data_IF_083615491217
#
_entry.id   IF_083615491217
#
_cell.length_a   1.000
_cell.length_b   1.000
_cell.length_c   1.000
_cell.angle_alpha   90.00
_cell.angle_beta   90.00
_cell.angle_gamma   90.00
#
_symmetry.space_group_name_H-M   'P 1'
#
loop_
_entity.id
_entity.type
_entity.pdbx_description
1 polymer ?
#
# COMPACT_ATOMS: atom_id res chain seq x y z
N UNK A 1 52.72 -37.77 7.27
CA UNK A 1 54.45 -38.35 6.88
C UNK A 1 54.79 -37.22 5.61
N UNK A 2 54.78 -35.82 5.79
CA UNK A 2 55.28 -35.08 6.89
C UNK A 2 56.55 -34.01 6.59
N UNK A 3 56.33 -32.99 6.15
CA UNK A 3 58.10 -32.15 6.04
C UNK A 3 57.17 -30.84 5.08
N UNK A 4 56.72 -30.07 5.57
CA UNK A 4 57.33 -28.40 6.25
C UNK A 4 57.92 -27.78 5.17
N UNK A 5 57.74 -26.68 5.21
CA UNK A 5 58.18 -25.02 4.85
C UNK A 5 57.88 -24.05 5.13
N UNK A 6 58.43 -24.04 6.43
CA UNK A 6 58.71 -22.46 7.31
C UNK A 6 59.19 -21.90 6.75
N UNK A 7 58.70 -20.16 6.75
CA UNK A 7 60.01 -19.28 6.87
C UNK A 7 60.04 -18.43 5.89
N UNK A 8 60.51 -16.92 5.65
CA UNK A 8 60.01 -15.99 6.74
C UNK A 8 59.38 -14.36 5.93
N UNK A 9 59.11 -14.15 6.71
CA UNK A 9 59.02 -12.46 6.67
C UNK A 9 59.87 -11.47 6.48
N UNK A 10 59.89 -10.14 5.18
CA UNK A 10 60.48 -9.62 5.13
C UNK A 10 59.78 -8.12 5.34
N UNK A 11 59.41 -8.05 6.82
CA UNK A 11 59.02 -6.08 6.61
C UNK A 11 60.14 -5.10 5.98
N UNK A 12 59.73 -4.24 5.15
CA UNK A 12 60.03 -3.05 5.21
C UNK A 12 59.37 -1.73 5.55
N UNK A 13 59.90 -1.04 6.57
CA UNK A 13 59.49 -0.25 6.92
C UNK A 13 60.71 1.14 6.75
N UNK A 14 60.21 1.98 6.16
CA UNK A 14 60.40 3.93 6.32
C UNK A 14 59.65 4.43 5.52
N UNK A 15 58.69 5.28 6.72
CA UNK A 15 59.13 6.54 6.97
C UNK A 15 58.49 7.60 6.37
N UNK A 16 57.75 8.14 7.14
CA UNK A 16 57.51 9.81 6.88
C UNK A 16 57.52 10.67 5.22
N UNK A 17 56.46 11.43 5.12
CA UNK A 17 56.10 13.00 4.69
C UNK A 17 55.06 13.33 5.82
N UNK A 18 55.03 13.87 6.27
CA UNK A 18 53.95 14.72 6.82
C UNK A 18 53.81 16.42 6.47
N UNK A 19 52.88 16.74 6.19
CA UNK A 19 52.33 18.61 6.78
C UNK A 19 52.49 19.61 5.83
N UNK A 20 52.76 20.12 4.97
CA UNK A 20 51.88 21.66 4.88
C UNK A 20 51.15 21.80 3.54
N UNK A 21 49.72 22.49 3.88
CA UNK A 21 49.15 23.25 2.86
C UNK A 21 47.95 24.48 3.48
N UNK A 22 48.71 25.48 3.30
CA UNK A 22 48.01 26.99 3.25
C UNK A 22 49.04 27.86 2.90
N UNK A 23 48.50 29.60 2.71
CA UNK A 23 47.53 29.80 2.35
C UNK A 23 47.65 30.80 1.30
N UNK A 24 45.82 31.02 0.05
CA UNK A 24 46.30 31.64 -0.72
C UNK A 24 45.07 32.21 -1.11
N UNK A 25 44.28 33.34 -0.66
CA UNK A 25 43.14 34.38 -1.09
C UNK A 25 43.61 35.91 -0.95
N UNK A 26 42.96 36.54 -1.82
CA UNK A 26 41.84 36.48 -2.19
C UNK A 26 41.81 37.66 -3.99
N UNK A 27 40.65 36.64 -4.77
CA UNK A 27 40.05 37.54 -5.46
C UNK A 27 38.79 37.51 -5.90
N UNK A 28 38.21 38.70 -5.72
CA UNK A 28 36.44 38.82 -5.56
C UNK A 28 36.40 39.78 -6.70
N UNK A 29 35.34 39.19 -7.71
CA UNK A 29 34.15 39.65 -8.55
C UNK A 29 32.75 39.14 -8.52
N UNK A 30 32.20 39.96 -7.69
CA UNK A 30 30.79 40.01 -8.20
C UNK A 30 30.02 39.05 -8.85
N UNK A 31 28.74 38.79 -8.31
CA UNK A 31 27.54 37.83 -8.42
C UNK A 31 26.72 37.61 -7.31
N UNK A 32 27.03 37.83 -6.68
CA UNK A 32 25.75 37.56 -5.46
C UNK A 32 23.84 37.83 -6.24
N UNK A 33 23.64 36.62 -6.73
CA UNK A 33 22.33 36.54 -6.70
C UNK A 33 21.49 35.81 -5.34
N UNK A 34 21.54 36.94 -4.69
CA UNK A 34 20.62 36.66 -3.59
C UNK A 34 19.59 36.42 -4.30
N UNK A 35 18.53 34.78 -4.03
CA UNK A 35 17.48 34.74 -4.49
C UNK A 35 16.79 34.15 -3.44
N UNK A 36 16.99 35.30 -2.21
CA UNK A 36 16.18 35.16 -0.91
C UNK A 36 14.67 35.07 -2.12
N UNK A 37 13.90 34.26 -2.40
CA UNK A 37 12.46 33.86 -2.73
C UNK A 37 11.91 33.16 -1.32
N UNK A 38 11.41 33.45 -0.84
CA UNK A 38 10.74 33.06 0.03
C UNK A 38 9.13 32.30 -0.78
N UNK A 39 9.32 31.24 -0.68
CA UNK A 39 8.07 30.44 -1.32
C UNK A 39 8.45 28.89 -1.10
N UNK A 40 8.28 29.02 0.37
CA UNK A 40 8.67 27.50 1.33
C UNK A 40 7.48 26.25 1.17
N UNK A 41 6.78 26.70 0.14
CA UNK A 41 5.31 25.87 -0.55
C UNK A 41 6.41 24.87 -1.92
N UNK A 42 6.78 25.06 -2.25
CA UNK A 42 7.13 24.62 -4.20
C UNK A 42 8.55 23.87 -4.50
N UNK A 43 9.27 23.73 -3.23
CA UNK A 43 10.52 22.93 -3.42
C UNK A 43 10.12 21.18 -3.04
N UNK A 44 9.11 21.14 -2.16
CA UNK A 44 8.87 20.13 -1.71
C UNK A 44 7.48 19.40 -2.60
N UNK A 45 7.06 20.26 -3.36
CA UNK A 45 5.93 20.15 -4.01
C UNK A 45 6.41 19.00 -5.71
N UNK A 46 8.06 20.07 -6.05
CA UNK A 46 8.51 19.79 -6.78
C UNK A 46 9.43 18.46 -7.04
N UNK A 47 9.95 18.20 -5.81
CA UNK A 47 10.51 16.82 -5.41
C UNK A 47 9.65 15.57 -5.29
N UNK A 48 8.09 16.08 -4.78
CA UNK A 48 7.22 14.76 -4.54
C UNK A 48 7.27 14.39 -6.26
N UNK A 49 6.98 15.23 -7.27
CA UNK A 49 6.69 15.45 -8.38
C UNK A 49 7.72 14.64 -9.06
N UNK A 50 8.67 15.02 -9.00
CA UNK A 50 10.00 14.50 -9.48
C UNK A 50 10.10 13.04 -9.22
N UNK A 51 9.87 12.73 -7.70
CA UNK A 51 10.30 11.32 -6.98
C UNK A 51 9.03 10.29 -7.70
N UNK A 52 7.56 10.64 -7.34
CA UNK A 52 6.67 10.26 -7.98
C UNK A 52 6.70 9.54 -9.50
N UNK A 53 7.37 10.24 -10.60
CA UNK A 53 7.73 10.18 -12.00
C UNK A 53 9.22 9.24 -12.17
N UNK A 54 10.03 8.90 -11.23
CA UNK A 54 10.92 8.82 -11.13
C UNK A 54 10.84 7.14 -10.76
N UNK A 55 9.84 7.06 -9.95
CA UNK A 55 9.42 5.65 -8.71
C UNK A 55 8.66 5.17 -9.87
N UNK A 56 7.44 5.81 -10.52
CA UNK A 56 6.67 4.62 -11.74
C UNK A 56 7.24 4.54 -12.79
N UNK A 57 8.26 5.15 -13.67
CA UNK A 57 9.09 4.83 -14.31
C UNK A 57 10.07 3.78 -13.84
N UNK A 58 10.74 3.77 -13.02
CA UNK A 58 11.42 2.18 -12.72
C UNK A 58 10.79 1.02 -12.11
N UNK A 59 9.33 1.48 -11.50
CA UNK A 59 8.45 0.02 -11.06
C UNK A 59 7.88 -0.40 -12.60
N UNK A 60 7.66 0.41 -13.78
CA UNK A 60 6.71 0.06 -15.10
C UNK A 60 8.33 -0.39 -15.63
N UNK A 61 9.40 -0.36 -15.54
CA UNK A 61 10.94 -1.01 -16.07
C UNK A 61 11.09 -2.59 -15.35
N UNK A 62 10.22 -2.91 -14.40
CA UNK A 62 10.86 -3.84 -14.16
C UNK A 62 11.89 -3.52 -12.80
N UNK A 63 12.31 -2.40 -12.37
CA UNK A 63 13.26 -1.97 -11.35
C UNK A 63 13.21 -1.56 -10.09
N UNK A 64 12.32 -2.44 -9.66
CA UNK A 64 11.12 -2.12 -8.39
C UNK A 64 12.47 -1.99 -6.91
N UNK A 65 13.97 -2.21 -7.02
CA UNK A 65 14.75 -2.26 -5.90
C UNK A 65 15.14 -0.93 -6.03
N UNK A 66 15.56 0.02 -7.26
CA UNK A 66 16.07 1.43 -7.90
C UNK A 66 14.67 2.19 -6.85
N UNK A 67 13.41 1.55 -7.03
CA UNK A 67 11.95 2.28 -6.84
C UNK A 67 11.81 2.36 -5.27
N UNK A 68 12.52 1.41 -4.78
CA UNK A 68 12.67 1.17 -3.28
C UNK A 68 13.54 2.47 -2.73
N UNK A 69 14.62 1.89 -2.81
CA UNK A 69 15.80 3.29 -2.76
C UNK A 69 15.47 4.69 -2.92
N UNK A 70 15.10 4.92 -3.79
CA UNK A 70 14.31 6.50 -4.36
C UNK A 70 13.45 6.83 -2.99
N UNK A 71 12.30 5.94 -3.09
CA UNK A 71 10.92 5.98 -1.82
C UNK A 71 12.56 6.42 -0.56
N UNK A 72 13.00 5.55 -0.16
CA UNK A 72 13.71 5.74 1.35
C UNK A 72 14.64 6.69 1.11
N UNK A 73 15.07 7.34 0.29
CA UNK A 73 16.00 8.85 0.00
C UNK A 73 15.02 9.47 0.36
N UNK A 74 13.88 9.98 -0.02
CA UNK A 74 13.01 10.83 0.40
C UNK A 74 11.86 11.28 1.24
N UNK A 75 11.70 9.84 1.58
CA UNK A 75 10.17 9.65 2.22
C UNK A 75 10.46 7.99 2.62
N UNK A 76 11.51 7.90 3.83
CA UNK A 76 11.43 7.00 4.98
C UNK A 76 10.48 5.91 5.34
N UNK A 77 9.98 7.11 5.32
CA UNK A 77 8.58 6.88 6.60
C UNK A 77 7.34 5.96 5.89
N UNK A 78 7.65 6.19 4.33
CA UNK A 78 6.42 4.62 3.68
C UNK A 78 6.62 3.53 3.73
N UNK A 79 8.43 3.18 3.99
CA UNK A 79 9.00 1.88 3.92
C UNK A 79 9.07 1.44 5.52
N UNK A 80 9.43 2.23 6.36
CA UNK A 80 10.12 2.35 7.61
C UNK A 80 9.41 2.41 8.65
N UNK A 81 7.84 3.09 8.52
CA UNK A 81 6.52 3.20 9.66
C UNK A 81 6.35 2.12 9.87
N UNK A 82 5.51 2.21 10.83
CA UNK A 82 4.14 0.90 11.23
C UNK A 82 3.43 2.01 11.01
N UNK A 83 3.33 2.80 10.54
CA UNK A 83 1.83 3.82 10.63
C UNK A 83 0.64 2.95 10.05
N UNK A 84 -0.48 3.14 10.20
CA UNK A 84 -1.29 2.55 9.43
C UNK A 84 -1.65 2.68 8.22
N UNK A 85 -1.68 2.21 6.73
CA UNK A 85 -2.01 2.66 6.02
C UNK A 85 -0.94 2.73 4.96
N UNK A 86 0.66 2.95 5.11
CA UNK A 86 1.72 2.12 4.51
C UNK A 86 1.60 0.68 4.35
N UNK A 87 0.81 0.28 5.12
CA UNK A 87 0.76 -1.73 4.48
C UNK A 87 0.71 -2.16 3.49
N UNK A 88 0.07 -1.55 2.74
CA UNK A 88 -0.29 -1.75 1.26
C UNK A 88 0.38 -1.57 -0.04
N UNK A 89 1.02 -0.13 0.51
CA UNK A 89 2.31 -0.44 -0.93
C UNK A 89 3.93 -0.89 -0.21
N UNK A 90 3.81 -1.38 0.76
CA UNK A 90 4.46 -1.87 1.13
C UNK A 90 4.95 -3.67 0.87
N UNK A 91 3.36 -3.99 1.25
CA UNK A 91 3.18 -5.09 0.42
C UNK A 91 3.26 -5.29 -1.06
N UNK A 92 2.59 -4.59 -1.70
CA UNK A 92 2.64 -4.71 -3.37
C UNK A 92 4.24 -4.34 -3.60
N UNK A 93 4.99 -3.33 -3.23
CA UNK A 93 6.18 -3.32 -3.52
C UNK A 93 7.07 -4.41 -3.32
N UNK A 94 6.88 -5.33 -2.44
CA UNK A 94 7.68 -6.71 -1.91
C UNK A 94 7.11 -7.21 -2.50
N UNK A 95 5.80 -7.90 -3.12
CA UNK A 95 5.52 -9.07 -3.99
C UNK A 95 6.10 -8.50 -5.78
N UNK A 96 5.75 -7.14 -5.66
CA UNK A 96 6.30 -7.27 -7.14
C UNK A 96 8.28 -7.33 -7.12
N UNK A 97 8.49 -7.01 -6.21
CA UNK A 97 10.12 -7.67 -5.95
C UNK A 97 9.67 -8.91 -6.29
N UNK A 98 9.52 -9.59 -5.67
CA UNK A 98 9.84 -11.07 -5.65
C UNK A 98 9.25 -11.68 -7.06
N UNK A 99 7.92 -11.24 -7.89
CA UNK A 99 7.86 -11.44 -9.05
C UNK A 99 9.22 -11.20 -9.92
N UNK A 100 9.59 -10.26 -10.12
CA UNK A 100 10.93 -9.25 -10.76
C UNK A 100 12.21 -10.35 -10.80
N UNK A 101 12.08 -10.80 -9.60
CA UNK A 101 13.08 -12.01 -9.32
C UNK A 101 12.67 -13.24 -9.65
N UNK A 102 11.79 -14.03 -10.12
CA UNK A 102 11.30 -14.94 -10.39
C UNK A 102 11.00 -14.78 -12.28
N UNK A 103 10.96 -13.35 -12.40
CA UNK A 103 11.17 -13.51 -13.89
C UNK A 103 12.37 -13.44 -14.48
N UNK A 104 13.77 -12.69 -13.42
CA UNK A 104 15.03 -12.81 -13.69
C UNK A 104 15.38 -14.26 -13.94
N UNK A 105 14.97 -15.43 -13.40
CA UNK A 105 15.19 -16.63 -12.77
C UNK A 105 16.26 -17.12 -11.99
N UNK A 106 16.32 -15.99 -11.35
CA UNK A 106 17.22 -15.54 -9.86
C UNK A 106 16.21 -16.25 -8.62
N UNK A 107 15.80 -17.60 -8.60
CA UNK A 107 15.25 -18.27 -7.88
C UNK A 107 15.17 -18.63 -6.55
N UNK A 108 16.54 -18.42 -6.14
CA UNK A 108 17.58 -18.89 -4.88
C UNK A 108 17.37 -17.00 -3.82
N UNK A 109 17.35 -16.37 -4.95
CA UNK A 109 17.37 -14.90 -4.35
C UNK A 109 15.57 -14.84 -3.73
N UNK A 110 14.53 -15.04 -4.65
CA UNK A 110 13.00 -15.26 -4.57
C UNK A 110 12.93 -16.09 -3.76
N UNK A 111 13.36 -16.81 -3.46
CA UNK A 111 12.95 -18.52 -2.32
C UNK A 111 13.52 -17.94 -0.55
N UNK A 112 14.92 -16.81 -0.64
CA UNK A 112 15.81 -16.50 0.88
C UNK A 112 14.69 -14.56 0.40
N UNK A 113 14.13 -13.97 -0.28
CA UNK A 113 13.19 -12.58 -0.14
C UNK A 113 12.22 -13.75 0.21
N UNK A 114 11.43 -14.37 0.14
CA UNK A 114 10.20 -15.23 0.14
C UNK A 114 9.98 -15.42 1.75
N UNK A 115 10.81 -16.33 2.28
CA UNK A 115 11.40 -16.33 3.55
C UNK A 115 11.46 -15.36 4.58
N UNK A 116 12.35 -14.36 4.49
CA UNK A 116 12.65 -13.00 5.12
C UNK A 116 11.37 -12.35 4.97
N UNK A 117 10.63 -11.79 3.75
CA UNK A 117 10.04 -10.54 3.42
C UNK A 117 8.76 -10.96 4.04
N UNK A 118 7.77 -11.87 2.53
CA UNK A 118 6.80 -12.53 2.58
C UNK A 118 5.89 -13.08 3.72
N UNK A 119 6.85 -13.94 4.32
CA UNK A 119 6.56 -14.83 5.47
C UNK A 119 5.56 -14.29 6.20
N UNK A 120 6.74 -13.23 7.07
CA UNK A 120 5.78 -12.38 8.51
C UNK A 120 4.64 -11.47 8.06
N UNK A 121 4.57 -11.05 6.38
CA UNK A 121 3.86 -10.43 6.25
C UNK A 121 2.23 -11.01 5.96
N UNK A 122 2.06 -12.46 5.62
CA UNK A 122 1.32 -13.52 5.20
C UNK A 122 0.86 -13.89 7.09
N UNK A 123 1.94 -14.22 8.18
CA UNK A 123 1.04 -14.51 9.26
C UNK A 123 0.41 -13.17 9.53
N UNK A 124 1.10 -11.92 9.45
CA UNK A 124 0.41 -10.22 9.71
C UNK A 124 -1.33 -9.85 9.08
N UNK A 125 -0.80 -11.08 7.87
CA UNK A 125 -2.63 -10.55 7.23
C UNK A 125 -3.64 -11.69 7.47
N UNK A 126 -3.25 -12.76 8.29
CA UNK A 126 -3.83 -14.26 8.99
C UNK A 126 -4.23 -13.37 10.42
N UNK A 127 -3.57 -12.75 10.88
CA UNK A 127 -3.73 -12.39 12.47
C UNK A 127 -4.74 -11.77 11.85
N UNK A 128 -4.26 -10.30 11.24
CA UNK A 128 -5.32 -9.12 11.08
C UNK A 128 -6.83 -10.14 10.78
N UNK A 129 -6.83 -10.86 9.34
CA UNK A 129 -8.15 -11.70 9.17
C UNK A 129 -8.81 -12.76 10.21
N UNK A 130 -8.26 -13.18 11.14
CA UNK A 130 -8.69 -13.76 12.18
C UNK A 130 -9.23 -12.50 13.35
N UNK A 131 -8.39 -11.10 13.44
CA UNK A 131 -8.64 -10.70 14.40
C UNK A 131 -10.49 -9.96 13.93
N UNK A 132 -10.43 -9.51 12.62
CA UNK A 132 -11.95 -9.22 11.93
C UNK A 132 -12.38 -10.33 12.53
N UNK A 133 -12.60 -11.56 12.09
CA UNK A 133 -13.53 -12.29 11.96
C UNK A 133 -13.51 -12.86 13.58
N UNK A 134 -12.96 -12.90 14.63
CA UNK A 134 -13.52 -12.62 16.08
C UNK A 134 -14.54 -11.30 16.56
N UNK A 135 -14.76 -10.56 15.63
CA UNK A 135 -15.67 -9.32 15.47
C UNK A 135 -16.59 -9.36 15.05
N UNK A 136 -16.34 -10.12 14.68
CA UNK A 136 -18.07 -10.53 13.79
C UNK A 136 -18.68 -11.89 14.39
N UNK A 137 -18.53 -12.19 15.06
CA UNK A 137 -19.50 -13.66 15.55
C UNK A 137 -21.14 -12.90 16.04
N UNK A 138 -22.02 -12.59 15.09
CA UNK A 138 -23.60 -12.47 15.17
C UNK A 138 -24.05 -12.93 14.10
N UNK A 139 -24.29 -13.73 13.75
CA UNK A 139 -25.42 -14.98 13.09
C UNK A 139 -25.85 -14.30 11.45
N UNK A 140 -25.10 -14.74 10.63
CA UNK A 140 -25.89 -15.10 9.32
C UNK A 140 -25.32 -16.11 8.20
N UNK A 141 -26.17 -16.96 7.68
CA UNK A 141 -25.22 -18.04 7.45
C UNK A 141 -25.13 -18.04 5.75
N UNK A 142 -23.78 -18.69 5.62
CA UNK A 142 -23.17 -19.31 4.54
C UNK A 142 -24.11 -20.13 3.19
N UNK A 143 -23.92 -19.08 2.08
CA UNK A 143 -24.40 -20.06 0.45
C UNK A 143 -23.35 -19.56 -0.13
N UNK A 144 -23.09 -20.94 -0.76
CA UNK A 144 -22.05 -20.85 -1.73
C UNK A 144 -21.78 -20.57 -3.05
N UNK A 145 -20.75 -20.20 -3.81
CA UNK A 145 -21.47 -19.98 -5.19
C UNK A 145 -19.33 -19.58 -5.39
N UNK A 146 -19.19 -21.04 -6.48
CA UNK A 146 -17.88 -20.92 -6.74
C UNK A 146 -18.75 -20.62 -8.26
N UNK A 147 -17.52 -19.87 -9.08
CA UNK A 147 -17.76 -19.66 -10.89
C UNK A 147 -16.08 -18.54 -10.88
N UNK A 148 -15.60 -19.21 -11.66
CA UNK A 148 -14.88 -18.29 -12.60
C UNK A 148 -13.86 -17.68 -12.10
N UNK A 149 -12.41 -17.32 -13.16
CA UNK A 149 -11.59 -16.49 -13.01
C UNK A 149 -11.44 -15.26 -13.84
N UNK A 150 -12.40 -14.62 -14.29
CA UNK A 150 -12.85 -13.28 -14.57
C UNK A 150 -11.83 -12.03 -14.44
N UNK A 151 -10.91 -12.06 -14.90
CA UNK A 151 -9.87 -10.95 -14.71
C UNK A 151 -9.85 -10.03 -12.87
N UNK A 152 -8.88 -9.51 -13.14
CA UNK A 152 -8.81 -9.43 -11.49
C UNK A 152 -9.35 -7.98 -10.78
N UNK A 153 -10.18 -7.39 -9.79
CA UNK A 153 -10.85 -6.83 -9.64
C UNK A 153 -9.86 -5.50 -9.60
N UNK A 154 -9.94 -4.07 -10.68
CA UNK A 154 -10.06 -3.29 -10.26
C UNK A 154 -10.09 -2.31 -9.56
N UNK A 155 -9.24 -1.79 -8.23
CA UNK A 155 -9.97 -0.79 -7.56
C UNK A 155 -10.04 -1.61 -5.80
N UNK A 156 -8.70 -0.97 -4.90
CA UNK A 156 -9.23 -0.88 -3.61
C UNK A 156 -9.09 -1.91 -2.83
N UNK A 157 -8.87 -3.43 -2.89
CA UNK A 157 -8.48 -4.69 -2.56
C UNK A 157 -7.37 -4.18 -1.05
N UNK A 158 -7.68 -4.22 -0.54
CA UNK A 158 -6.45 -3.95 0.84
C UNK A 158 -6.07 -5.90 0.30
N UNK A 159 -4.62 -6.34 0.73
CA UNK A 159 -3.87 -7.21 0.27
C UNK A 159 -4.43 -8.47 1.38
N UNK A 160 -4.80 -9.55 0.10
CA UNK A 160 -5.52 -10.71 0.77
C UNK A 160 -4.51 -11.35 0.72
N UNK A 161 -4.90 -12.81 2.04
CA UNK A 161 -3.48 -14.12 1.84
C UNK A 161 -3.72 -14.39 0.22
N UNK A 162 -4.85 -14.15 -0.34
CA UNK A 162 -5.36 -15.54 -1.22
C UNK A 162 -4.39 -14.75 -2.38
N UNK A 163 -3.70 -13.31 -2.58
CA UNK A 163 -2.86 -12.51 -3.09
C UNK A 163 -1.44 -13.28 -3.39
N UNK A 164 -0.96 -13.21 -2.14
CA UNK A 164 -0.03 -13.84 -1.81
C UNK A 164 0.84 -15.01 -2.07
N UNK A 165 -0.57 -15.48 -1.78
CA UNK A 165 -0.46 -17.32 -2.19
C UNK A 165 0.19 -17.52 -3.85
N UNK A 166 -1.24 -16.62 -4.38
CA UNK A 166 -0.83 -16.82 -6.11
C UNK A 166 1.28 -16.06 -6.08
N UNK A 167 0.99 -15.26 -6.04
CA UNK A 167 2.28 -14.53 -6.51
C UNK A 167 3.71 -15.92 -5.59
N UNK A 168 3.25 -16.16 -4.72
CA UNK A 168 4.50 -17.33 -4.18
C UNK A 168 4.58 -18.18 -4.92
N UNK A 169 3.57 -18.91 -5.64
CA UNK A 169 3.16 -19.93 -6.21
C UNK A 169 3.61 -20.03 -7.69
N UNK A 170 4.03 -18.96 -8.95
CA UNK A 170 5.00 -18.89 -9.87
C UNK A 170 6.31 -19.39 -8.98
N UNK A 171 6.87 -19.60 -8.20
CA UNK A 171 8.16 -20.92 -8.21
C UNK A 171 7.71 -21.85 -8.66
N UNK A 172 6.54 -22.57 -8.35
CA UNK A 172 6.16 -23.91 -8.70
C UNK A 172 6.28 -24.06 -10.10
N UNK A 173 6.05 -22.81 -11.06
CA UNK A 173 6.14 -23.22 -12.54
C UNK A 173 8.13 -22.97 -13.48
N UNK A 174 8.07 -24.08 -13.67
CA UNK A 174 9.16 -23.91 -14.68
C UNK A 174 9.44 -22.69 -15.47
N UNK A 175 8.20 -22.32 -16.22
CA UNK A 175 8.37 -20.84 -17.04
C UNK A 175 6.66 -20.08 -16.33
N UNK A 176 7.55 -19.12 -15.56
CA UNK A 176 6.09 -18.42 -14.97
C UNK A 176 5.43 -17.72 -16.08
N UNK A 177 6.05 -17.28 -17.35
CA UNK A 177 5.00 -16.58 -18.35
C UNK A 177 3.78 -17.30 -19.01
N UNK A 178 4.09 -18.38 -18.53
CA UNK A 178 2.74 -20.04 -19.52
C UNK A 178 1.64 -20.00 -18.55
N UNK A 179 1.94 -20.01 -17.10
CA UNK A 179 1.60 -20.29 -15.67
C UNK A 179 0.34 -19.57 -16.09
N UNK A 180 -0.88 -20.12 -15.18
CA UNK A 180 -2.41 -19.45 -15.61
C UNK A 180 -2.08 -18.06 -14.20
N UNK A 181 -0.85 -17.85 -13.52
CA UNK A 181 -0.61 -16.93 -13.07
C UNK A 181 0.16 -15.77 -14.19
N UNK A 182 0.30 -15.80 -15.36
CA UNK A 182 0.87 -15.26 -16.25
C UNK A 182 0.54 -13.51 -16.44
N UNK A 183 -0.82 -13.61 -15.42
CA UNK A 183 -1.36 -12.06 -15.59
C UNK A 183 -0.52 -11.03 -14.59
N UNK A 184 -0.13 -11.74 -13.40
CA UNK A 184 1.13 -11.25 -12.34
C UNK A 184 2.34 -10.60 -12.84
N UNK A 185 2.94 -10.95 -13.81
CA UNK A 185 3.79 -10.71 -14.48
C UNK A 185 3.70 -9.41 -15.33
N UNK A 186 2.10 -9.41 -15.75
CA UNK A 186 1.82 -8.45 -17.39
C UNK A 186 2.33 -6.75 -16.38
N UNK A 187 2.36 -5.85 -17.47
CA UNK A 187 2.28 -4.63 -17.48
C UNK A 187 1.04 -4.01 -16.15
N UNK A 188 -0.02 -4.70 -16.38
CA UNK A 188 -1.20 -4.31 -15.27
C UNK A 188 -0.80 -4.56 -14.05
N UNK A 189 0.00 -5.50 -13.78
CA UNK A 189 0.26 -5.57 -12.32
C UNK A 189 0.99 -4.40 -11.78
N UNK A 190 2.43 -4.00 -12.46
CA UNK A 190 3.48 -3.27 -12.34
C UNK A 190 2.25 -1.49 -12.39
N UNK A 191 1.15 -1.66 -13.29
CA UNK A 191 0.81 -0.21 -13.23
C UNK A 191 -0.02 -0.28 -11.83
N UNK A 192 -0.61 -1.25 -11.33
CA UNK A 192 -1.58 -1.23 -10.06
C UNK A 192 -0.24 -0.90 -8.48
N UNK A 193 0.91 -1.71 -8.43
CA UNK A 193 1.99 -1.86 -7.96
C UNK A 193 2.31 0.57 -8.00
N UNK A 194 2.26 0.38 -9.16
CA UNK A 194 3.10 1.82 -9.10
C UNK A 194 2.07 3.30 -8.61
N UNK A 195 0.70 2.72 -9.27
CA UNK A 195 -0.66 3.44 -8.88
C UNK A 195 -0.60 3.59 -6.71
N UNK A 196 -0.56 2.57 -6.51
CA UNK A 196 -0.53 2.48 -4.69
C UNK A 196 1.10 3.07 -4.38
N UNK A 197 2.13 3.07 -4.85
CA UNK A 197 4.02 3.98 -4.58
C UNK A 197 2.61 5.25 -5.27
N UNK A 198 2.74 5.67 -6.13
CA UNK A 198 2.21 7.01 -6.38
C UNK A 198 1.26 7.93 -5.33
N UNK A 199 -0.06 6.99 -4.81
CA UNK A 199 -0.61 7.53 -3.70
C UNK A 199 0.49 7.14 -2.56
N UNK A 200 0.79 6.56 -2.04
CA UNK A 200 1.48 6.95 -1.00
C UNK A 200 2.86 7.78 -0.87
N UNK A 201 3.47 8.25 -2.10
CA UNK A 201 4.22 9.34 -1.81
C UNK A 201 3.48 10.58 -1.50
N UNK A 202 2.32 10.71 -2.67
CA UNK A 202 1.36 11.72 -2.28
C UNK A 202 1.03 12.00 -0.63
N UNK A 203 0.29 10.92 -0.22
CA UNK A 203 0.24 11.42 1.04
C UNK A 203 1.22 11.67 2.11
N UNK A 204 2.50 10.66 1.75
CA UNK A 204 3.74 11.13 2.55
C UNK A 204 4.11 12.64 2.22
N UNK A 205 3.83 13.01 0.91
CA UNK A 205 4.47 14.38 0.98
C UNK A 205 3.09 15.53 1.56
N UNK A 206 1.99 14.70 1.59
CA UNK A 206 0.81 15.67 2.63
C UNK A 206 1.41 15.42 4.33
N UNK A 207 2.24 14.97 4.78
CA UNK A 207 2.51 14.74 5.66
C UNK A 207 1.15 13.47 6.79
N UNK A 208 0.35 13.22 5.97
CA UNK A 208 -0.32 12.27 6.18
C UNK A 208 -0.74 10.80 5.89
N UNK A 209 -0.87 9.63 6.62
CA UNK A 209 -0.98 8.40 5.97
C UNK A 209 -1.84 7.88 5.17
N UNK A 210 -1.55 7.64 4.03
CA UNK A 210 -2.38 6.95 3.29
C UNK A 210 -3.74 6.47 3.83
N UNK A 211 -4.48 7.46 3.98
CA UNK A 211 -6.09 6.94 5.06
C UNK A 211 -6.72 4.85 4.12
N UNK A 212 -6.38 4.49 4.89
CA UNK A 212 -7.62 3.11 4.93
C UNK A 212 -8.44 3.26 4.51
N UNK A 213 -9.13 4.54 4.65
CA UNK A 213 -10.65 4.71 4.20
C UNK A 213 -10.65 6.17 3.62
N UNK A 214 -10.80 5.71 2.26
CA UNK A 214 -11.39 7.32 1.66
C UNK A 214 -12.42 7.43 1.83
N UNK A 215 -13.21 8.29 3.19
CA UNK A 215 -14.10 8.78 3.26
C UNK A 215 -14.27 10.34 1.89
N UNK A 216 -15.46 9.91 1.04
CA UNK A 216 -15.25 10.59 0.29
C UNK A 216 -15.54 12.33 0.49
N UNK A 217 -15.54 13.21 -0.30
CA UNK A 217 -15.87 14.62 -0.29
C UNK A 217 -17.45 14.89 -0.12
N UNK A 218 -17.89 13.78 -0.44
CA UNK A 218 -19.59 13.67 -0.12
C UNK A 218 -19.57 12.84 1.19
N UNK A 219 -18.95 11.93 1.45
CA UNK A 219 -19.10 11.26 2.83
C UNK A 219 -18.91 12.20 4.16
N UNK A 220 -17.61 13.33 4.05
CA UNK A 220 -16.75 14.15 4.53
C UNK A 220 -18.39 15.56 4.85
N UNK A 221 -18.62 15.56 3.73
CA UNK A 221 -19.85 16.81 3.49
C UNK A 221 -21.15 16.49 3.97
N UNK A 222 -21.61 14.62 4.00
CA UNK A 222 -22.57 13.90 4.73
C UNK A 222 -22.88 14.13 6.66
N UNK A 223 -21.35 13.62 7.03
CA UNK A 223 -21.10 13.45 7.89
C UNK A 223 -20.87 15.10 8.86
N UNK A 224 -20.79 16.66 8.32
CA UNK A 224 -20.65 17.30 8.49
C UNK A 224 -22.05 17.86 8.81
N UNK A 225 -22.96 17.55 7.59
CA UNK A 225 -24.22 18.23 7.40
C UNK A 225 -24.83 17.07 8.60
N UNK A 226 -24.70 15.78 9.03
CA UNK A 226 -25.49 15.11 10.43
C UNK A 226 -25.16 15.61 11.60
N UNK A 227 -24.05 16.14 11.40
CA UNK A 227 -23.15 17.08 12.61
C UNK A 227 -23.67 18.13 12.86
N UNK A 228 -23.94 18.87 12.33
CA UNK A 228 -24.83 20.44 12.41
C UNK A 228 -25.94 20.21 12.86
N UNK A 229 -26.51 19.56 11.99
CA UNK A 229 -28.34 19.04 12.19
C UNK A 229 -28.33 18.69 14.26
N UNK A 230 -27.26 17.83 13.92
CA UNK A 230 -27.38 17.11 15.63
C UNK A 230 -27.52 18.49 16.76
N UNK A 231 -26.19 19.17 16.29
CA UNK A 231 -26.15 20.86 17.22
C UNK A 231 -27.09 21.62 16.94
N UNK A 232 -28.01 22.00 15.84
CA UNK A 232 -29.05 22.31 15.91
C UNK A 232 -30.54 21.87 16.56
N UNK A 233 -30.74 20.71 16.33
CA UNK A 233 -31.77 20.26 17.38
C UNK A 233 -31.25 20.44 19.13
N UNK A 234 -30.44 20.65 19.22
CA UNK A 234 -30.07 20.60 20.68
C UNK A 234 -30.54 22.35 20.94
N UNK A 235 -30.20 23.11 20.47
CA UNK A 235 -30.68 24.54 20.29
C UNK A 235 -31.83 24.71 19.97
N UNK A 236 -32.45 23.76 19.11
CA UNK A 236 -34.02 24.23 18.66
C UNK A 236 -35.13 23.18 20.33
N UNK A 237 -34.27 23.07 21.34
CA UNK A 237 -34.96 22.09 22.74
C UNK A 237 -35.70 20.83 22.16
N UNK A 238 -35.07 19.50 21.78
CA UNK A 238 -34.84 18.53 20.96
C UNK A 238 -36.24 18.81 19.89
N UNK A 239 -36.67 19.25 19.52
CA UNK A 239 -37.68 19.77 18.71
C UNK A 239 -37.29 20.06 17.38
N UNK A 240 -37.46 18.50 16.41
CA UNK A 240 -37.07 17.86 15.10
C UNK A 240 -36.64 16.45 15.09
N UNK A 241 -36.82 16.03 13.66
CA UNK A 241 -36.07 14.75 13.69
C UNK A 241 -34.90 14.36 13.21
N UNK A 242 -33.88 13.51 14.00
CA UNK A 242 -32.83 13.19 13.46
C UNK A 242 -32.18 12.76 12.17
N UNK A 243 -31.40 13.32 11.66
CA UNK A 243 -30.99 13.15 10.27
C UNK A 243 -30.36 11.56 9.95
N UNK A 244 -31.32 10.64 9.33
CA UNK A 244 -30.92 9.54 8.97
C UNK A 244 -31.03 9.48 7.56
N UNK A 245 -29.51 9.16 7.12
CA UNK A 245 -29.28 8.91 5.62
C UNK A 245 -29.97 7.99 4.85
N UNK A 246 -30.21 6.89 5.42
CA UNK A 246 -31.18 5.53 4.72
C UNK A 246 -32.26 6.55 4.44
N UNK A 247 -32.77 7.18 5.42
CA UNK A 247 -34.77 7.76 4.99
C UNK A 247 -34.10 8.61 3.84
N UNK A 248 -33.28 9.21 3.40
CA UNK A 248 -33.17 10.32 2.30
C UNK A 248 -32.15 9.82 1.23
N UNK A 249 -31.41 8.52 1.12
CA UNK A 249 -30.52 7.81 0.20
C UNK A 249 -31.22 6.92 -0.73
N UNK A 250 -32.27 6.09 -0.09
CA UNK A 250 -32.97 5.02 -0.67
C UNK A 250 -34.48 5.35 -0.94
N UNK A 251 -35.42 4.68 -1.94
CA UNK A 251 -36.50 4.89 -2.39
C UNK A 251 -37.20 4.28 -1.28
N UNK A 252 -38.39 4.53 -1.10
CA UNK A 252 -39.15 3.92 0.23
C UNK A 252 -39.13 2.60 -0.22
N UNK A 253 -38.84 1.35 0.99
CA UNK A 253 -39.09 0.14 0.28
C UNK A 253 -40.62 0.16 1.10
N UNK A 254 -41.48 0.07 -0.03
CA UNK A 254 -42.75 -0.09 -0.02
C UNK A 254 -42.67 -1.79 0.88
N UNK A 255 -43.15 -1.79 2.02
CA UNK A 255 -43.96 -3.19 2.21
C UNK A 255 -44.73 -4.18 1.95
N UNK A 256 -44.39 -4.79 0.69
CA UNK A 256 -45.02 -5.64 0.11
C UNK A 256 -46.13 -5.91 1.34
N UNK A 257 -47.28 -5.52 1.38
CA UNK A 257 -47.99 -6.45 2.45
C UNK A 257 -48.37 -7.56 2.02
N UNK A 258 -47.88 -8.15 2.89
CA UNK A 258 -48.69 -9.99 2.91
C UNK A 258 -49.56 -9.79 3.26
N UNK A 259 -50.36 -9.44 2.32
CA UNK A 259 -52.13 -9.79 2.72
C UNK A 259 -52.64 -10.49 1.60
N UNK A 260 -51.76 -12.01 1.77
CA UNK A 260 -52.27 -12.77 0.68
C UNK A 260 -52.82 -14.09 1.51
N UNK A 261 -52.73 -14.45 2.48
CA UNK A 261 -52.77 -15.70 3.38
C UNK A 261 -53.75 -15.64 4.76
N UNK A 262 -54.77 -15.41 4.54
CA UNK A 262 -55.39 -15.59 5.52
C UNK A 262 -56.88 -15.88 4.99
N UNK A 263 -57.75 -16.52 4.40
CA UNK A 263 -58.66 -17.19 4.13
C UNK A 263 -58.88 -18.13 3.39
N UNK A 264 -59.01 -19.14 4.37
CA UNK A 264 -58.72 -21.05 4.43
C UNK A 264 -59.12 -21.19 5.23
N UNK A 265 -60.08 -20.88 6.12
CA UNK A 265 -60.90 -21.99 7.02
C UNK A 265 -61.82 -21.19 7.96
N UNK A 266 -63.20 -21.76 6.98
CA UNK A 266 -64.25 -21.76 7.61
C UNK A 266 -64.50 -22.83 8.38
N UNK A 267 -64.97 -23.31 9.96
CA UNK A 267 -65.29 -24.29 10.21
C UNK A 267 -66.70 -24.42 10.21
N UNK A 268 -67.10 -25.43 9.52
CA UNK A 268 -68.57 -26.19 9.68
C UNK A 268 -69.74 -26.46 11.19
N UNK A 269 -70.83 -25.34 11.23
CA UNK A 269 -71.66 -26.09 12.37
C UNK A 269 -72.53 -25.14 12.14
N UNK A 270 -73.93 -26.61 12.31
CA UNK A 270 -74.85 -26.18 12.14
C UNK A 270 -76.20 -26.01 10.91
#
# INVERSE_FOLDING_TARGET
MGAECDGPCSMSVDAADDAACEPGAPDSSHGTETCESTGGGGAAADDALNLRQHVRRAIMKGDVHAAIDCIRGTYPEILDSAAPGYEVVRFHLATQQYIELISAGSIGEAIAFAQSTLAPMRHRLAAAAAATASACTSDAPAAAAATTPAAPPLGGTSPSEADLCNVVALVAYEKPAESPLAWLLGPAQREHVADAANAAVLAAARGQPPQSVCVSGLERLLAQLASVRATQLETNHNQGEDFDLRQHLLPPVSNISLAGQQQQQQPMHH
#
